data_IF_631900348507
#
_entry.id   IF_631900348507
#
_cell.length_a   1.000
_cell.length_b   1.000
_cell.length_c   1.000
_cell.angle_alpha   90.00
_cell.angle_beta   90.00
_cell.angle_gamma   90.00
#
_symmetry.space_group_name_H-M   'P 1'
#
loop_
_entity.id
_entity.type
_entity.pdbx_description
1 polymer ?
#
# COMPACT_ATOMS: atom_id res chain seq x y z
N UNK A 1 -15.29 -22.40 -45.84
CA UNK A 1 -14.26 -22.26 -44.83
C UNK A 1 -14.49 -22.38 -43.61
N UNK A 2 -15.47 -21.54 -43.14
CA UNK A 2 -16.57 -21.68 -41.85
C UNK A 2 -17.23 -23.13 -41.63
N UNK A 3 -17.16 -23.81 -42.57
CA UNK A 3 -17.97 -25.34 -42.40
C UNK A 3 -16.64 -26.14 -42.14
N UNK A 4 -15.36 -25.78 -42.85
CA UNK A 4 -14.08 -26.39 -42.34
C UNK A 4 -13.45 -26.59 -40.81
N UNK A 5 -14.12 -25.66 -39.97
CA UNK A 5 -13.65 -25.17 -38.60
C UNK A 5 -15.09 -25.23 -37.92
N UNK A 6 -16.00 -25.58 -37.91
CA UNK A 6 -17.41 -25.85 -37.27
C UNK A 6 -18.30 -27.12 -37.78
N UNK A 7 -18.21 -27.79 -39.16
CA UNK A 7 -19.08 -28.47 -39.25
C UNK A 7 -19.17 -29.85 -38.73
N UNK A 8 -20.34 -30.07 -38.43
CA UNK A 8 -21.21 -31.42 -37.80
C UNK A 8 -21.25 -32.33 -38.74
N UNK A 9 -20.26 -33.69 -38.44
CA UNK A 9 -20.30 -34.66 -39.12
C UNK A 9 -21.63 -35.82 -38.94
N UNK A 10 -22.64 -35.75 -39.72
CA UNK A 10 -23.75 -36.82 -39.02
C UNK A 10 -23.14 -38.62 -39.74
N UNK A 11 -22.92 -39.40 -38.63
CA UNK A 11 -22.56 -40.34 -38.90
C UNK A 11 -24.05 -40.96 -39.33
N UNK A 12 -24.37 -41.46 -40.50
CA UNK A 12 -25.52 -42.25 -41.02
C UNK A 12 -24.99 -43.41 -40.56
N UNK A 13 -26.27 -43.87 -39.91
CA UNK A 13 -26.30 -45.13 -39.26
C UNK A 13 -27.63 -45.38 -40.35
N UNK A 14 -26.91 -46.67 -40.97
CA UNK A 14 -27.33 -47.54 -41.56
C UNK A 14 -26.92 -49.17 -41.85
N UNK A 15 -27.48 -49.79 -40.70
CA UNK A 15 -26.95 -51.08 -40.81
C UNK A 15 -27.44 -51.92 -42.41
N UNK A 16 -26.38 -52.50 -43.08
CA UNK A 16 -26.49 -53.60 -43.78
C UNK A 16 -25.67 -54.71 -43.50
N UNK A 17 -26.02 -56.20 -43.10
CA UNK A 17 -25.28 -57.06 -42.93
C UNK A 17 -24.23 -58.00 -44.46
N UNK A 18 -23.47 -57.80 -44.17
CA UNK A 18 -22.28 -58.52 -44.75
C UNK A 18 -21.17 -58.93 -44.36
N UNK A 19 -20.74 -59.99 -43.77
CA UNK A 19 -19.09 -60.33 -43.41
C UNK A 19 -18.50 -60.99 -44.43
N UNK A 20 -17.27 -59.83 -44.83
CA UNK A 20 -15.82 -60.26 -45.73
C UNK A 20 -14.61 -59.38 -44.86
N UNK A 21 -14.17 -60.45 -44.42
CA UNK A 21 -12.18 -59.66 -43.53
C UNK A 21 -11.98 -58.82 -44.84
N UNK A 22 -11.47 -57.79 -44.26
CA UNK A 22 -10.51 -56.63 -44.85
C UNK A 22 -9.75 -55.83 -43.37
N UNK A 23 -8.95 -56.72 -42.80
CA UNK A 23 -8.12 -56.09 -42.31
C UNK A 23 -7.37 -54.40 -42.93
N UNK A 24 -7.67 -53.47 -42.57
CA UNK A 24 -7.02 -51.97 -42.85
C UNK A 24 -6.31 -51.75 -41.25
N UNK A 25 -5.01 -53.01 -41.53
CA UNK A 25 -4.14 -52.13 -40.21
C UNK A 25 -3.72 -51.55 -40.80
N UNK A 26 -4.09 -49.74 -40.03
CA UNK A 26 -2.91 -48.80 -40.47
C UNK A 26 -1.98 -48.98 -39.20
N UNK A 27 -0.75 -49.08 -39.51
CA UNK A 27 0.21 -49.48 -38.36
C UNK A 27 0.20 -48.73 -38.25
N UNK A 28 -0.39 -48.31 -36.35
CA UNK A 28 -0.36 -47.32 -35.06
C UNK A 28 1.28 -47.49 -35.28
N UNK A 29 2.35 -46.56 -35.46
CA UNK A 29 3.43 -46.96 -35.27
C UNK A 29 3.59 -46.52 -33.77
N UNK A 30 3.94 -47.67 -33.30
CA UNK A 30 4.21 -47.57 -31.85
C UNK A 30 5.72 -47.26 -31.21
N UNK A 31 5.37 -45.94 -31.12
CA UNK A 31 6.38 -44.91 -30.75
C UNK A 31 6.94 -45.65 -29.26
N UNK A 32 8.27 -45.59 -29.37
CA UNK A 32 9.15 -46.12 -28.29
C UNK A 32 9.08 -44.98 -27.32
N UNK A 33 8.66 -44.91 -25.96
CA UNK A 33 8.29 -44.27 -24.68
C UNK A 33 9.12 -44.29 -23.84
N UNK A 34 10.28 -43.58 -23.73
CA UNK A 34 10.67 -43.73 -22.32
C UNK A 34 10.74 -43.20 -21.38
N UNK A 35 10.30 -41.38 -21.61
CA UNK A 35 9.47 -40.48 -20.71
C UNK A 35 8.30 -41.11 -19.96
N UNK A 36 7.65 -41.10 -18.83
CA UNK A 36 6.72 -40.90 -17.74
C UNK A 36 5.74 -40.43 -19.16
N UNK A 37 4.54 -41.34 -19.31
CA UNK A 37 3.78 -40.46 -20.08
C UNK A 37 3.02 -39.43 -20.24
N UNK A 38 2.87 -38.77 -18.34
CA UNK A 38 2.13 -37.56 -18.34
C UNK A 38 3.07 -36.59 -18.59
N UNK A 39 4.45 -36.70 -18.34
CA UNK A 39 5.72 -35.43 -18.68
C UNK A 39 5.66 -35.52 -20.28
N UNK A 40 5.35 -36.67 -21.09
CA UNK A 40 5.60 -36.55 -22.75
C UNK A 40 4.75 -36.30 -23.29
N UNK A 41 3.02 -36.37 -22.67
CA UNK A 41 2.18 -35.56 -23.01
C UNK A 41 1.88 -33.67 -22.56
N UNK A 42 2.75 -33.56 -21.64
CA UNK A 42 2.53 -31.95 -20.92
C UNK A 42 3.70 -31.23 -21.94
N UNK A 43 4.83 -32.06 -22.53
CA UNK A 43 5.98 -31.43 -22.96
C UNK A 43 5.43 -31.12 -24.49
N UNK A 44 4.64 -32.20 -25.11
CA UNK A 44 4.03 -32.35 -26.57
C UNK A 44 2.86 -31.31 -26.64
N UNK A 45 2.42 -31.11 -25.27
CA UNK A 45 1.52 -29.73 -25.60
C UNK A 45 2.08 -28.44 -25.78
N UNK A 46 2.98 -28.32 -24.38
CA UNK A 46 4.27 -27.06 -24.55
C UNK A 46 4.76 -26.83 -25.17
N UNK A 47 5.21 -28.01 -26.75
CA UNK A 47 6.11 -27.82 -27.75
C UNK A 47 4.79 -27.12 -28.85
N UNK A 48 3.27 -27.68 -28.81
CA UNK A 48 2.65 -26.82 -29.62
C UNK A 48 2.28 -25.87 -29.69
N UNK A 49 1.84 -25.28 -28.31
CA UNK A 49 1.65 -23.86 -27.57
C UNK A 49 2.49 -22.82 -28.03
N UNK A 50 3.90 -23.20 -28.13
CA UNK A 50 5.16 -22.43 -27.87
C UNK A 50 5.92 -22.66 -29.55
N UNK A 51 6.22 -21.17 -30.14
CA UNK A 51 6.50 -20.96 -31.41
C UNK A 51 8.25 -20.94 -30.86
N UNK A 52 9.01 -22.00 -30.12
CA UNK A 52 9.87 -22.01 -29.87
C UNK A 52 10.56 -23.34 -30.20
N UNK A 53 11.47 -23.79 -31.44
CA UNK A 53 12.14 -24.57 -31.65
C UNK A 53 13.40 -25.33 -30.36
N UNK A 54 13.50 -26.40 -31.00
CA UNK A 54 14.53 -27.28 -30.38
C UNK A 54 15.78 -26.95 -30.21
N UNK A 55 16.05 -26.50 -31.21
CA UNK A 55 17.37 -25.36 -31.98
C UNK A 55 17.74 -24.31 -30.96
N UNK A 56 16.62 -23.74 -30.91
CA UNK A 56 16.81 -22.25 -30.35
C UNK A 56 17.14 -22.68 -28.95
N UNK A 57 16.41 -23.68 -28.37
CA UNK A 57 16.83 -24.13 -27.11
C UNK A 57 17.96 -24.93 -26.71
N UNK A 58 18.28 -25.64 -27.35
CA UNK A 58 19.87 -26.21 -27.59
C UNK A 58 20.50 -24.83 -27.49
N UNK A 59 20.60 -23.16 -28.33
CA UNK A 59 21.61 -22.57 -28.83
C UNK A 59 21.00 -21.63 -27.47
N UNK A 60 20.18 -21.72 -26.79
CA UNK A 60 19.97 -20.63 -25.97
C UNK A 60 21.11 -21.48 -24.21
N UNK A 61 20.73 -22.58 -24.40
CA UNK A 61 21.71 -23.77 -23.26
C UNK A 61 23.25 -23.77 -23.59
N UNK A 62 23.82 -23.17 -24.53
CA UNK A 62 25.12 -23.20 -25.36
C UNK A 62 25.46 -21.67 -25.21
N UNK A 63 24.97 -21.32 -25.19
CA UNK A 63 25.84 -19.71 -25.46
C UNK A 63 24.76 -19.02 -24.56
N UNK A 64 23.87 -19.27 -23.63
CA UNK A 64 23.28 -18.20 -22.20
C UNK A 64 22.13 -17.31 -22.84
N UNK A 65 21.69 -17.84 -23.91
CA UNK A 65 20.89 -16.25 -24.56
C UNK A 65 19.39 -16.75 -23.86
N UNK A 66 18.45 -15.20 -23.72
CA UNK A 66 16.94 -15.51 -23.13
C UNK A 66 16.36 -16.54 -23.93
N UNK A 67 15.58 -17.03 -22.78
CA UNK A 67 14.20 -17.92 -23.34
C UNK A 67 12.98 -17.20 -22.31
N UNK A 68 11.75 -17.72 -22.84
CA UNK A 68 10.62 -17.41 -22.03
C UNK A 68 10.86 -18.21 -20.79
N UNK A 69 10.46 -16.91 -19.74
CA UNK A 69 10.73 -17.83 -18.17
C UNK A 69 9.42 -18.69 -18.32
N UNK A 70 8.35 -18.62 -18.45
CA UNK A 70 7.06 -19.80 -18.37
C UNK A 70 7.72 -20.75 -18.90
N UNK A 71 8.55 -20.81 -20.45
CA UNK A 71 9.18 -22.06 -21.12
C UNK A 71 9.87 -22.88 -20.19
N UNK A 72 11.03 -22.03 -19.95
CA UNK A 72 12.08 -22.50 -18.87
C UNK A 72 11.76 -23.04 -17.97
N UNK A 73 10.35 -22.97 -17.19
CA UNK A 73 10.40 -23.11 -15.72
C UNK A 73 9.64 -24.18 -15.95
N UNK A 74 8.84 -24.39 -17.19
CA UNK A 74 7.99 -25.88 -17.86
C UNK A 74 8.98 -26.74 -17.80
N UNK A 75 10.33 -26.53 -18.59
CA UNK A 75 10.88 -27.38 -19.03
C UNK A 75 11.72 -27.90 -17.46
N UNK A 76 12.37 -27.39 -16.59
CA UNK A 76 12.46 -27.61 -15.61
C UNK A 76 11.76 -28.78 -14.70
N UNK A 77 10.76 -28.61 -15.03
CA UNK A 77 9.45 -29.18 -13.73
C UNK A 77 9.42 -30.54 -14.83
N UNK A 78 9.76 -30.66 -16.59
CA UNK A 78 9.38 -31.66 -17.02
C UNK A 78 11.32 -32.37 -17.02
N UNK A 79 12.28 -31.84 -16.27
CA UNK A 79 13.11 -32.88 -16.30
C UNK A 79 13.75 -34.10 -16.49
N UNK A 80 14.17 -35.31 -17.44
CA UNK A 80 14.32 -36.59 -16.92
C UNK A 80 14.59 -36.69 -15.38
N UNK A 81 14.35 -37.72 -14.99
CA UNK A 81 14.77 -38.41 -13.97
C UNK A 81 16.08 -39.12 -14.47
N UNK A 82 17.35 -39.80 -13.58
CA UNK A 82 18.56 -40.23 -13.90
C UNK A 82 18.10 -41.32 -14.57
N UNK A 83 16.90 -41.80 -14.72
CA UNK A 83 16.83 -43.29 -15.42
C UNK A 83 16.40 -43.51 -16.82
N UNK A 84 15.64 -42.34 -16.64
CA UNK A 84 15.17 -41.73 -18.24
C UNK A 84 16.02 -41.01 -18.96
N UNK A 85 17.18 -40.45 -18.68
CA UNK A 85 18.24 -39.63 -18.77
C UNK A 85 19.12 -40.49 -19.36
N UNK A 86 19.09 -41.84 -18.92
CA UNK A 86 20.42 -42.86 -19.01
C UNK A 86 20.03 -43.70 -20.07
N UNK A 87 18.17 -43.81 -20.17
CA UNK A 87 17.85 -44.42 -21.36
C UNK A 87 18.03 -43.87 -22.56
N UNK A 88 17.98 -42.31 -22.56
CA UNK A 88 17.59 -41.87 -23.40
C UNK A 88 19.21 -41.39 -24.06
N UNK A 89 20.23 -41.07 -23.20
CA UNK A 89 21.71 -41.45 -23.88
C UNK A 89 21.97 -42.70 -24.36
N UNK A 90 21.39 -43.95 -24.11
CA UNK A 90 21.80 -45.24 -24.53
C UNK A 90 21.12 -45.60 -25.21
N UNK A 91 20.00 -45.01 -26.05
CA UNK A 91 19.14 -45.39 -27.13
C UNK A 91 19.88 -44.90 -27.90
N UNK A 92 20.20 -45.82 -29.22
CA UNK A 92 21.03 -45.67 -30.72
C UNK A 92 20.24 -46.07 -31.62
N UNK A 93 18.85 -46.73 -31.75
CA UNK A 93 18.15 -46.85 -32.71
C UNK A 93 18.14 -45.58 -33.58
N UNK A 94 16.63 -45.83 -34.57
CA UNK A 94 16.33 -44.15 -35.16
C UNK A 94 15.56 -43.56 -34.32
N UNK A 95 16.00 -42.25 -34.49
CA UNK A 95 15.45 -40.88 -33.87
C UNK A 95 14.00 -41.11 -34.03
N UNK A 96 13.23 -41.43 -35.50
CA UNK A 96 12.35 -41.21 -36.09
C UNK A 96 11.32 -42.36 -35.32
N UNK A 97 11.53 -43.32 -34.35
CA UNK A 97 11.05 -44.10 -33.67
C UNK A 97 10.85 -43.54 -32.31
N UNK A 98 10.75 -42.64 -31.80
CA UNK A 98 10.73 -41.95 -30.32
C UNK A 98 9.81 -41.17 -30.48
N UNK A 99 9.13 -41.19 -29.14
CA UNK A 99 7.76 -40.05 -29.16
C UNK A 99 8.44 -38.64 -29.60
N UNK A 100 7.56 -38.04 -29.31
CA UNK A 100 7.73 -36.38 -29.72
C UNK A 100 8.46 -35.43 -28.69
N UNK A 101 8.30 -35.83 -27.37
CA UNK A 101 9.14 -35.26 -26.39
C UNK A 101 10.23 -36.27 -26.20
N UNK A 102 10.49 -37.38 -25.78
CA UNK A 102 11.65 -38.20 -26.54
C UNK A 102 12.84 -37.38 -27.47
N UNK A 103 12.47 -37.34 -28.48
CA UNK A 103 13.21 -36.91 -29.77
C UNK A 103 13.92 -35.09 -29.31
N UNK A 104 12.53 -34.37 -28.58
CA UNK A 104 13.08 -33.20 -27.80
C UNK A 104 13.91 -33.66 -27.03
N UNK A 105 13.69 -33.98 -26.30
CA UNK A 105 14.94 -34.49 -24.78
C UNK A 105 16.25 -34.64 -24.98
N UNK A 106 15.87 -35.27 -26.45
CA UNK A 106 17.32 -36.14 -26.45
C UNK A 106 18.30 -35.18 -27.07
N UNK A 107 18.30 -34.29 -27.82
CA UNK A 107 19.64 -33.55 -27.90
C UNK A 107 19.97 -32.81 -26.93
N UNK A 108 18.69 -31.94 -26.17
CA UNK A 108 18.94 -31.45 -24.41
C UNK A 108 19.91 -32.37 -23.36
N UNK A 109 19.56 -33.67 -23.44
CA UNK A 109 20.19 -33.94 -22.30
C UNK A 109 21.95 -34.25 -22.98
N UNK A 110 22.41 -34.13 -24.58
CA UNK A 110 23.52 -34.12 -24.40
C UNK A 110 24.80 -32.92 -24.25
N UNK A 111 23.95 -32.24 -23.85
CA UNK A 111 24.21 -31.16 -23.50
C UNK A 111 24.89 -31.25 -22.10
N UNK A 112 26.06 -30.69 -21.91
CA UNK A 112 26.75 -30.79 -20.08
C UNK A 112 26.06 -30.32 -19.39
N UNK A 113 24.67 -30.40 -18.19
CA UNK A 113 24.46 -30.03 -16.60
C UNK A 113 22.84 -29.18 -17.48
N UNK A 114 22.83 -29.43 -18.93
CA UNK A 114 21.44 -28.68 -19.23
C UNK A 114 20.33 -28.32 -18.46
N UNK A 115 20.04 -29.12 -17.64
CA UNK A 115 18.82 -29.21 -16.58
C UNK A 115 19.59 -27.86 -15.51
N UNK A 116 20.72 -27.68 -15.41
CA UNK A 116 20.96 -26.63 -14.56
C UNK A 116 21.45 -25.24 -15.07
N UNK A 117 21.79 -25.32 -16.39
CA UNK A 117 21.73 -24.61 -17.15
C UNK A 117 20.60 -23.64 -16.96
N UNK A 118 19.46 -24.64 -17.51
CA UNK A 118 18.28 -24.08 -17.31
C UNK A 118 17.91 -23.25 -16.18
N UNK A 119 17.91 -23.48 -14.95
CA UNK A 119 17.65 -23.21 -13.46
C UNK A 119 18.66 -21.89 -13.72
N UNK A 120 19.84 -21.70 -14.44
CA UNK A 120 20.75 -20.69 -13.89
C UNK A 120 20.36 -19.58 -15.79
N UNK A 121 19.63 -20.12 -16.31
CA UNK A 121 19.03 -18.88 -17.56
C UNK A 121 17.93 -18.31 -16.65
N UNK A 122 16.61 -19.18 -15.96
CA UNK A 122 15.20 -19.01 -15.07
C UNK A 122 16.07 -17.75 -14.40
N UNK A 123 17.03 -17.72 -13.47
CA UNK A 123 17.49 -16.54 -12.63
C UNK A 123 17.80 -15.34 -13.14
N UNK A 124 18.55 -15.56 -14.33
CA UNK A 124 19.46 -14.48 -15.28
C UNK A 124 17.68 -13.86 -15.91
N UNK A 125 17.13 -14.43 -16.50
CA UNK A 125 16.07 -14.08 -16.90
C UNK A 125 14.86 -13.03 -16.04
N UNK A 126 14.55 -13.55 -14.51
CA UNK A 126 14.05 -12.67 -13.67
C UNK A 126 14.42 -11.71 -12.74
N UNK A 127 16.15 -12.29 -12.99
CA UNK A 127 16.88 -10.79 -12.13
C UNK A 127 16.22 -9.89 -12.42
N UNK A 128 16.26 -9.11 -13.55
CA UNK A 128 15.93 -8.16 -13.59
C UNK A 128 14.57 -7.15 -13.15
N UNK A 129 13.74 -7.78 -13.67
CA UNK A 129 12.05 -7.31 -13.33
C UNK A 129 12.56 -8.00 -11.44
N UNK A 130 12.66 -8.51 -10.90
CA UNK A 130 12.20 -8.46 -9.60
C UNK A 130 13.47 -8.11 -8.40
N UNK A 131 14.58 -7.60 -9.09
CA UNK A 131 15.61 -6.27 -8.44
C UNK A 131 14.65 -4.78 -8.62
N UNK A 132 13.71 -4.10 -10.08
CA UNK A 132 13.59 -3.48 -10.48
C UNK A 132 12.36 -3.20 -8.90
N UNK A 133 11.59 -4.27 -8.79
CA UNK A 133 10.66 -4.24 -8.11
C UNK A 133 10.75 -4.37 -6.60
N UNK A 134 11.96 -4.59 -6.09
CA UNK A 134 12.53 -4.79 -4.76
C UNK A 134 12.72 -3.59 -4.78
N UNK A 135 13.76 -2.78 -5.61
CA UNK A 135 13.97 -1.18 -5.50
C UNK A 135 13.08 -0.56 -5.46
N UNK A 136 11.81 -0.28 -5.98
CA UNK A 136 10.59 0.40 -5.89
C UNK A 136 10.09 0.46 -5.04
N UNK A 137 9.92 -0.96 -4.38
CA UNK A 137 9.53 -1.59 -2.56
C UNK A 137 10.26 -0.46 -1.67
N UNK A 138 11.53 -0.79 -1.62
CA UNK A 138 12.87 0.15 -0.75
C UNK A 138 12.32 1.50 -0.67
N UNK A 139 12.37 1.84 -2.01
CA UNK A 139 12.46 3.56 -2.41
C UNK A 139 10.59 4.11 -1.57
N UNK A 140 9.80 3.28 -1.92
CA UNK A 140 8.36 3.43 -1.48
C UNK A 140 8.14 3.59 0.01
N UNK A 141 8.92 2.48 0.62
CA UNK A 141 8.97 2.33 2.25
C UNK A 141 9.37 3.37 2.88
N UNK A 142 11.24 4.08 2.07
CA UNK A 142 11.69 4.77 2.75
C UNK A 142 11.07 6.64 2.43
N UNK A 143 10.40 6.77 1.37
CA UNK A 143 9.69 7.82 1.09
C UNK A 143 7.95 7.79 2.10
N UNK A 144 7.61 7.11 2.35
CA UNK A 144 6.40 6.85 3.67
C UNK A 144 6.99 7.22 4.90
N UNK A 145 8.34 6.57 5.15
CA UNK A 145 9.12 6.92 6.16
C UNK A 145 9.08 8.69 6.30
N UNK A 146 9.81 8.76 5.75
CA UNK A 146 10.30 10.73 5.63
C UNK A 146 9.10 11.40 5.77
N UNK A 147 8.25 11.10 4.81
CA UNK A 147 6.82 11.91 4.65
C UNK A 147 5.85 12.11 5.61
N UNK A 148 5.59 11.18 6.09
CA UNK A 148 5.26 10.59 7.90
C UNK A 148 5.44 11.65 9.10
N UNK A 149 7.00 11.04 8.94
CA UNK A 149 7.57 12.03 10.02
C UNK A 149 7.79 13.90 9.53
N UNK A 150 8.14 13.64 8.57
CA UNK A 150 8.10 15.06 8.02
C UNK A 150 6.75 15.93 7.92
N UNK A 151 5.83 15.45 7.98
CA UNK A 151 4.31 16.27 7.88
C UNK A 151 3.69 17.14 8.88
N UNK A 152 4.26 18.19 8.50
CA UNK A 152 3.77 18.72 9.59
C UNK A 152 2.16 19.19 10.17
N UNK A 153 1.33 18.90 8.78
CA UNK A 153 -0.17 18.98 9.09
C UNK A 153 -0.48 18.00 10.09
N UNK A 154 0.05 16.71 9.28
CA UNK A 154 -0.78 15.62 10.41
C UNK A 154 0.01 15.62 11.72
N UNK A 155 1.01 15.85 11.91
CA UNK A 155 1.81 16.14 13.36
C UNK A 155 0.29 17.47 13.93
N UNK A 156 0.39 18.57 13.48
CA UNK A 156 -0.30 19.23 13.98
C UNK A 156 -2.32 18.63 14.15
N UNK A 157 -2.71 17.65 13.22
CA UNK A 157 -3.85 16.97 13.48
C UNK A 157 -3.77 15.98 14.69
N UNK A 158 -2.84 15.30 14.85
CA UNK A 158 -2.37 14.29 16.07
C UNK A 158 -2.43 15.19 17.20
N UNK A 159 -1.80 16.25 17.40
CA UNK A 159 -1.96 17.26 18.67
C UNK A 159 -3.46 17.88 18.59
N UNK A 160 -4.19 18.69 17.84
CA UNK A 160 -5.43 18.56 17.77
C UNK A 160 -6.54 17.47 18.33
N UNK A 161 -6.62 16.32 18.01
CA UNK A 161 -7.09 15.01 18.56
C UNK A 161 -6.76 14.75 19.99
N UNK A 162 -5.17 14.95 20.23
CA UNK A 162 -4.81 14.77 21.52
C UNK A 162 -5.65 15.81 22.73
N UNK A 163 -5.40 17.37 22.27
CA UNK A 163 -6.10 17.75 23.07
C UNK A 163 -7.63 18.67 23.05
N UNK A 164 -7.97 17.74 22.00
CA UNK A 164 -9.64 17.69 21.59
C UNK A 164 -10.38 16.28 22.67
N UNK A 165 -9.59 15.36 22.55
CA UNK A 165 -9.65 14.34 23.65
C UNK A 165 -9.61 14.32 25.25
N UNK A 166 -8.33 15.16 25.29
CA UNK A 166 -8.22 15.52 26.75
C UNK A 166 -9.29 16.64 27.55
N UNK A 167 -9.59 17.37 26.53
CA UNK A 167 -10.77 18.32 27.11
C UNK A 167 -12.19 17.74 26.99
N UNK A 168 -11.95 16.80 26.44
CA UNK A 168 -13.75 15.97 26.29
C UNK A 168 -13.55 14.92 27.45
N UNK A 169 -12.49 14.47 27.81
CA UNK A 169 -12.21 13.62 28.98
C UNK A 169 -12.11 14.19 30.21
N UNK A 170 -11.91 15.78 30.41
CA UNK A 170 -11.39 16.37 31.34
C UNK A 170 -12.38 15.50 32.71
N UNK A 171 -11.72 15.77 33.79
CA UNK A 171 -11.85 14.89 35.28
C UNK A 171 -12.65 13.45 35.13
N UNK A 172 -11.93 12.90 34.21
CA UNK A 172 -11.67 11.50 33.88
C UNK A 172 -10.71 10.92 33.72
N UNK A 173 -10.71 9.06 34.37
CA UNK A 173 -9.35 8.37 34.01
C UNK A 173 -8.75 8.99 32.63
N UNK A 174 -9.21 8.98 31.83
CA UNK A 174 -8.91 9.48 30.63
C UNK A 174 -8.27 10.95 29.97
N UNK A 175 -8.87 11.94 30.93
CA UNK A 175 -8.27 12.97 30.90
C UNK A 175 -6.81 13.32 30.81
N UNK A 176 -6.09 14.70 30.70
CA UNK A 176 -4.80 14.49 30.83
C UNK A 176 -3.78 13.86 30.23
N UNK A 177 -3.97 13.10 29.24
CA UNK A 177 -2.84 12.10 28.70
C UNK A 177 -2.24 12.66 27.70
N UNK A 178 -1.19 12.14 27.72
CA UNK A 178 0.23 12.48 27.24
C UNK A 178 0.52 12.20 25.69
N UNK A 179 -0.31 10.64 25.52
CA UNK A 179 -0.44 10.18 24.25
C UNK A 179 -1.15 9.73 24.02
N UNK A 180 -1.97 9.40 22.47
CA UNK A 180 -2.47 8.13 22.40
C UNK A 180 -2.40 7.01 21.54
N UNK A 181 -2.85 5.98 21.33
CA UNK A 181 -2.47 4.57 20.60
C UNK A 181 -3.00 5.67 18.54
N UNK A 182 -2.63 4.53 17.72
CA UNK A 182 -2.70 5.73 16.53
C UNK A 182 -3.98 5.34 15.60
N UNK A 183 -4.34 4.07 16.38
CA UNK A 183 -5.55 3.23 15.83
C UNK A 183 -7.21 3.75 16.30
N UNK A 184 -6.96 5.08 17.55
CA UNK A 184 -7.66 5.88 17.63
C UNK A 184 -8.62 7.11 16.82
N UNK A 185 -7.29 7.41 15.98
CA UNK A 185 -7.94 8.14 14.93
C UNK A 185 -8.83 7.57 13.81
N UNK A 186 -9.08 6.54 13.59
CA UNK A 186 -10.17 5.61 12.52
C UNK A 186 -11.56 5.78 13.83
N UNK A 187 -11.57 6.06 15.29
CA UNK A 187 -12.85 5.69 16.18
C UNK A 187 -13.07 7.36 15.87
N UNK A 188 -12.37 8.46 15.27
CA UNK A 188 -13.21 10.22 15.55
C UNK A 188 -14.26 9.93 14.76
N UNK A 189 -14.77 9.05 13.75
CA UNK A 189 -16.12 9.05 12.73
C UNK A 189 -16.67 8.63 13.42
N UNK A 190 -16.84 7.60 14.75
CA UNK A 190 -17.87 6.84 15.43
C UNK A 190 -18.48 7.53 16.62
N UNK A 191 -17.70 8.94 17.13
CA UNK A 191 -18.04 9.44 18.07
C UNK A 191 -18.79 10.51 17.51
N UNK A 192 -20.11 10.68 18.07
CA UNK A 192 -21.30 11.78 17.20
C UNK A 192 -21.53 12.84 18.15
N UNK A 193 -21.81 14.05 17.54
CA UNK A 193 -22.41 15.01 18.48
C UNK A 193 -23.69 14.68 19.15
N UNK A 194 -24.61 15.80 19.58
CA UNK A 194 -25.92 15.64 20.05
C UNK A 194 -26.49 15.55 18.73
N UNK A 195 -26.67 16.49 18.04
CA UNK A 195 -27.20 15.98 16.76
C UNK A 195 -27.15 14.80 15.42
N UNK A 196 -26.75 13.80 16.37
CA UNK A 196 -26.18 12.61 15.60
C UNK A 196 -25.39 12.46 14.21
N UNK A 197 -25.37 13.78 13.87
CA UNK A 197 -24.58 13.78 12.10
C UNK A 197 -22.91 14.50 12.07
N UNK A 198 -22.83 15.38 13.03
CA UNK A 198 -21.52 16.00 13.88
C UNK A 198 -20.29 14.61 14.08
N UNK A 199 -19.83 14.44 13.53
CA UNK A 199 -18.56 14.01 14.40
C UNK A 199 -17.39 13.98 15.05
N UNK A 200 -16.64 13.75 16.10
CA UNK A 200 -15.51 14.12 16.69
C UNK A 200 -14.55 14.92 15.64
N UNK A 201 -14.52 13.77 14.61
CA UNK A 201 -13.39 14.29 13.26
C UNK A 201 -13.86 15.10 12.66
N UNK A 202 -15.04 15.90 12.03
CA UNK A 202 -15.73 16.98 11.79
C UNK A 202 -15.48 18.03 12.78
N UNK A 203 -15.09 18.27 13.67
CA UNK A 203 -14.95 19.12 14.64
C UNK A 203 -13.53 19.25 14.54
N UNK A 204 -12.41 18.46 15.10
CA UNK A 204 -11.36 18.28 14.41
C UNK A 204 -10.47 19.57 13.44
N UNK A 205 -11.37 19.02 12.13
CA UNK A 205 -11.36 19.00 10.87
C UNK A 205 -11.18 20.31 10.73
N UNK A 206 -12.51 20.77 11.10
CA UNK A 206 -13.18 22.28 11.01
C UNK A 206 -11.97 23.32 11.70
N UNK A 207 -11.58 22.74 13.30
CA UNK A 207 -10.49 23.67 13.70
C UNK A 207 -9.40 24.14 12.85
N UNK A 208 -8.58 22.89 12.38
CA UNK A 208 -7.44 22.63 11.63
C UNK A 208 -7.73 23.36 10.08
N UNK A 209 -8.75 23.19 9.62
CA UNK A 209 -9.41 24.47 8.79
C UNK A 209 -8.71 25.87 9.20
N UNK A 210 -10.03 26.21 10.06
CA UNK A 210 -10.09 27.75 10.53
C UNK A 210 -8.26 27.82 10.69
N UNK A 211 -7.74 27.34 11.54
CA UNK A 211 -5.95 28.28 12.53
C UNK A 211 -5.23 27.70 10.36
N UNK A 212 -4.99 27.12 9.79
CA UNK A 212 -4.37 26.89 8.64
C UNK A 212 -4.98 27.55 7.83
N UNK A 213 -6.40 28.13 7.50
CA UNK A 213 -6.69 29.26 6.86
C UNK A 213 -6.15 30.67 6.82
N UNK A 214 -6.15 30.79 8.49
CA UNK A 214 -5.49 32.11 8.44
C UNK A 214 -3.75 32.04 8.51
N UNK A 215 -3.29 31.12 8.83
CA UNK A 215 -1.83 30.89 8.41
C UNK A 215 -1.65 30.92 6.82
N UNK A 216 -2.45 29.91 5.93
CA UNK A 216 -2.33 30.51 4.68
C UNK A 216 -2.52 32.09 4.04
N UNK A 217 -3.51 32.86 4.77
CA UNK A 217 -3.84 34.18 4.60
C UNK A 217 -2.72 34.82 4.73
N UNK A 218 -1.87 34.55 6.40
CA UNK A 218 -0.76 35.55 6.45
C UNK A 218 0.30 35.26 5.31
N UNK A 219 0.65 34.15 5.00
CA UNK A 219 1.74 33.76 4.17
C UNK A 219 1.40 34.49 3.06
N UNK A 220 0.00 34.37 2.48
CA UNK A 220 -0.04 35.28 1.09
C UNK A 220 0.24 36.72 1.14
N UNK A 221 0.17 37.21 2.26
CA UNK A 221 0.08 38.73 2.52
C UNK A 221 1.91 39.18 2.65
N UNK A 222 2.64 38.24 3.43
CA UNK A 222 4.11 38.26 3.32
C UNK A 222 4.92 37.92 2.17
N UNK A 223 4.28 37.30 1.18
CA UNK A 223 4.54 36.88 -0.02
C UNK A 223 4.28 37.95 -0.81
N UNK A 224 3.60 38.93 -0.58
CA UNK A 224 2.60 40.11 -1.34
C UNK A 224 3.53 41.69 -0.93
N UNK A 225 4.70 41.84 -1.46
CA UNK A 225 5.54 43.23 -1.56
C UNK A 225 4.40 44.06 -1.34
N UNK A 226 4.35 45.21 0.41
CA UNK A 226 3.78 46.40 0.38
C UNK A 226 3.23 46.66 -0.96
N UNK A 227 2.19 46.84 -1.56
CA UNK A 227 1.77 47.84 -1.91
C UNK A 227 0.07 48.29 -1.08
N UNK A 228 0.28 49.51 -1.36
CA UNK A 228 -0.84 50.56 -0.01
C UNK A 228 -2.20 50.44 -0.45
N UNK A 229 -2.65 49.91 -1.49
CA UNK A 229 -4.12 49.51 -2.28
C UNK A 229 -5.09 48.18 -1.41
N UNK A 230 -3.77 47.61 -1.05
CA UNK A 230 -4.73 46.61 0.03
C UNK A 230 -5.16 46.57 0.98
N UNK A 231 -5.13 47.66 1.48
CA UNK A 231 -5.49 48.20 3.05
C UNK A 231 -7.01 48.55 2.94
N UNK A 232 -7.50 49.32 1.98
CA UNK A 232 -8.28 49.73 1.32
C UNK A 232 -9.41 49.08 1.47
N UNK A 233 -9.13 47.40 0.75
CA UNK A 233 -9.88 46.23 0.35
C UNK A 233 -10.26 45.56 1.61
N UNK A 234 -9.89 45.30 2.65
CA UNK A 234 -10.33 44.65 3.49
C UNK A 234 -10.91 45.49 4.98
N UNK A 235 -10.80 46.63 4.65
CA UNK A 235 -11.47 47.93 5.40
C UNK A 235 -13.08 47.66 5.01
N UNK A 236 -13.14 47.26 3.72
CA UNK A 236 -14.52 46.86 2.61
C UNK A 236 -14.97 45.29 2.76
N UNK A 237 -14.22 44.84 3.11
CA UNK A 237 -14.90 43.03 3.06
C UNK A 237 -15.41 43.10 4.45
N UNK A 238 -16.75 42.53 4.40
CA UNK A 238 -17.72 41.75 5.00
C UNK A 238 -16.40 40.76 6.21
N UNK A 239 -16.64 40.66 7.75
CA UNK A 239 -16.44 40.07 8.25
C UNK A 239 -17.02 38.30 7.92
N UNK A 240 -17.73 38.39 7.08
CA UNK A 240 -18.45 37.15 6.14
C UNK A 240 -17.54 36.31 5.19
N UNK A 241 -16.83 37.46 4.65
CA UNK A 241 -16.28 37.22 3.49
C UNK A 241 -14.47 36.80 3.44
N UNK A 242 -14.45 37.51 4.85
CA UNK A 242 -13.06 37.01 5.52
C UNK A 242 -13.09 35.65 6.10
N UNK A 243 -14.22 35.36 6.48
CA UNK A 243 -14.07 33.89 7.19
C UNK A 243 -14.17 32.65 6.80
N UNK A 244 -15.00 33.10 5.26
CA UNK A 244 -15.46 32.05 4.18
C UNK A 244 -13.87 31.76 3.29
N UNK A 245 -13.16 32.94 3.17
CA UNK A 245 -12.04 33.09 2.54
C UNK A 245 -10.84 32.58 3.26
N UNK A 246 -10.80 32.48 4.66
CA UNK A 246 -10.22 31.80 5.40
C UNK A 246 -10.32 29.86 5.27
N UNK A 247 -12.24 29.91 5.46
CA UNK A 247 -12.43 28.51 5.42
C UNK A 247 -11.65 27.84 3.96
N UNK A 248 -11.80 28.15 2.84
CA UNK A 248 -11.46 27.95 1.74
C UNK A 248 -10.17 27.68 1.63
N UNK A 249 -9.18 28.60 2.12
CA UNK A 249 -7.82 28.10 1.94
C UNK A 249 -7.55 27.20 2.99
N UNK A 250 -8.18 27.38 4.53
CA UNK A 250 -7.92 26.06 5.22
C UNK A 250 -7.93 24.61 4.42
N UNK A 251 -9.85 25.03 4.22
CA UNK A 251 -9.91 23.18 3.23
C UNK A 251 -8.82 22.72 2.30
N UNK A 252 -8.64 23.72 1.63
CA UNK A 252 -7.78 23.43 0.60
C UNK A 252 -6.45 22.67 1.05
N UNK A 253 -5.74 23.08 1.93
CA UNK A 253 -4.38 23.04 2.82
C UNK A 253 -5.04 21.89 3.29
N UNK A 254 -5.93 21.30 4.42
CA UNK A 254 -6.34 19.61 4.70
C UNK A 254 -6.74 18.84 4.07
N UNK A 255 -7.39 18.74 2.21
CA UNK A 255 -7.69 18.01 2.01
C UNK A 255 -6.17 17.73 1.02
N UNK A 256 -5.17 18.62 0.59
CA UNK A 256 -3.66 18.45 0.75
C UNK A 256 -3.11 16.81 0.81
N UNK A 257 -3.55 17.39 2.60
CA UNK A 257 -2.59 16.24 3.10
C UNK A 257 -2.65 14.25 2.47
N UNK A 258 -3.46 14.12 2.21
CA UNK A 258 -3.76 12.77 1.02
C UNK A 258 -2.97 12.95 0.28
N UNK A 259 -2.50 13.71 -0.25
CA UNK A 259 -1.72 13.81 -1.82
C UNK A 259 -0.08 14.12 -1.36
N UNK A 260 0.11 14.46 -0.06
CA UNK A 260 1.28 14.94 0.49
C UNK A 260 1.85 13.44 1.26
N UNK A 261 0.45 12.56 1.71
CA UNK A 261 0.72 11.44 2.12
C UNK A 261 0.56 10.21 1.42
N UNK A 262 1.07 10.44 0.28
CA UNK A 262 0.56 9.20 -0.63
C UNK A 262 1.89 8.34 -0.99
N UNK A 263 3.12 8.57 -0.37
CA UNK A 263 3.87 7.55 -0.53
C UNK A 263 3.32 6.34 0.76
N UNK A 264 2.50 7.12 1.86
CA UNK A 264 2.02 6.32 2.96
C UNK A 264 1.02 5.19 2.40
N UNK A 265 0.44 5.37 1.34
CA UNK A 265 -1.06 4.94 1.34
C UNK A 265 -0.43 3.61 0.45
N UNK A 266 0.91 4.15 -0.21
CA UNK A 266 1.19 3.24 -1.42
C UNK A 266 1.98 2.10 -0.11
N UNK A 267 2.90 2.86 0.84
CA UNK A 267 3.44 1.37 1.25
C UNK A 267 2.57 0.87 2.55
N UNK A 268 1.56 1.16 2.69
CA UNK A 268 0.31 0.07 3.09
C UNK A 268 0.00 -0.81 2.02
N UNK A 269 0.29 -1.16 0.83
CA UNK A 269 0.30 -1.98 0.02
C UNK A 269 1.41 -3.19 -0.13
N UNK A 270 2.36 -2.56 0.22
CA UNK A 270 3.86 -3.50 0.42
C UNK A 270 3.59 -4.42 1.32
N UNK A 271 3.96 -6.02 0.64
CA UNK A 271 4.16 -7.02 1.39
C UNK A 271 5.55 -7.12 2.39
N UNK A 272 5.70 -6.54 3.09
CA UNK A 272 7.08 -6.66 4.02
C UNK A 272 7.39 -8.48 3.68
N UNK A 273 7.09 -9.54 4.23
CA UNK A 273 7.38 -10.90 4.00
C UNK A 273 7.49 -11.43 2.97
N UNK A 274 7.27 -10.73 1.71
CA UNK A 274 6.93 -11.38 0.53
C UNK A 274 8.60 -10.41 -0.23
N UNK A 275 8.27 -9.21 0.52
CA UNK A 275 9.79 -8.34 -0.15
C UNK A 275 11.07 -9.38 0.29
N UNK A 276 11.29 -9.67 1.85
CA UNK A 276 12.19 -10.18 2.50
C UNK A 276 12.39 -11.86 1.60
N UNK A 277 11.05 -12.14 1.16
CA UNK A 277 11.77 -13.53 0.93
C UNK A 277 12.29 -13.21 -0.46
N UNK A 278 11.42 -12.36 -1.52
CA UNK A 278 11.93 -12.30 -2.66
C UNK A 278 13.68 -11.61 -2.54
N UNK A 279 14.27 -10.84 -1.53
CA UNK A 279 15.83 -10.91 -1.65
C UNK A 279 16.37 -11.84 -1.08
N UNK A 280 15.96 -12.91 -0.03
CA UNK A 280 16.10 -13.99 0.10
C UNK A 280 16.51 -15.17 -0.69
N UNK A 281 15.46 -15.13 -2.02
CA UNK A 281 14.90 -15.71 -3.10
C UNK A 281 16.37 -15.55 -3.97
N UNK A 282 16.74 -14.27 -4.31
CA UNK A 282 17.54 -13.56 -4.88
C UNK A 282 19.14 -14.15 -4.68
N UNK A 283 19.13 -13.93 -3.43
CA UNK A 283 20.43 -14.45 -2.54
C UNK A 283 20.37 -15.89 -2.30
N UNK A 284 19.82 -16.80 -2.56
CA UNK A 284 19.54 -18.36 -2.88
C UNK A 284 20.12 -18.45 -4.15
N UNK A 285 19.16 -18.09 -5.35
CA UNK A 285 19.62 -18.41 -6.51
C UNK A 285 21.10 -17.95 -7.05
N UNK A 286 22.04 -16.95 -6.66
CA UNK A 286 22.92 -16.69 -6.77
C UNK A 286 23.84 -17.32 -6.08
N UNK A 287 23.87 -17.87 -5.24
CA UNK A 287 24.51 -18.69 -4.04
C UNK A 287 24.79 -20.12 -5.46
N UNK A 288 23.33 -20.48 -5.71
CA UNK A 288 23.22 -21.82 -6.43
C UNK A 288 24.24 -21.70 -7.56
N UNK A 289 24.21 -20.58 -8.41
CA UNK A 289 24.54 -20.42 -9.75
C UNK A 289 25.84 -20.12 -9.56
N UNK A 290 26.39 -19.62 -8.41
CA UNK A 290 28.25 -19.50 -8.39
C UNK A 290 28.36 -20.94 -8.12
N UNK A 291 27.72 -22.04 -7.56
CA UNK A 291 28.61 -23.44 -6.88
C UNK A 291 28.13 -23.52 -8.49
N UNK A 292 27.11 -23.65 -9.01
CA UNK A 292 27.62 -24.91 -10.51
C UNK A 292 28.33 -24.14 -11.07
N UNK A 293 28.86 -23.04 -11.35
CA UNK A 293 30.03 -22.02 -12.00
C UNK A 293 31.40 -22.47 -11.64
N UNK A 294 31.50 -22.88 -10.05
CA UNK A 294 32.93 -23.12 -9.79
C UNK A 294 33.13 -24.49 -9.58
N UNK A 295 31.65 -25.54 -9.78
CA UNK A 295 32.06 -26.87 -9.67
C UNK A 295 31.57 -27.50 -10.77
N UNK A 296 31.06 -27.65 -11.26
CA UNK A 296 30.18 -27.99 -12.65
C UNK A 296 31.10 -27.42 -13.46
N UNK A 297 30.77 -26.62 -14.07
CA UNK A 297 31.51 -25.48 -15.39
C UNK A 297 32.69 -25.64 -15.24
N UNK A 298 33.24 -25.49 -14.36
CA UNK A 298 34.97 -25.78 -14.30
C UNK A 298 35.37 -27.01 -14.82
N UNK A 299 35.19 -27.70 -14.89
CA UNK A 299 35.76 -28.88 -15.79
C UNK A 299 35.25 -29.57 -16.96
N UNK A 300 34.48 -28.17 -17.52
CA UNK A 300 34.35 -28.38 -18.94
C UNK A 300 35.58 -27.34 -19.41
N UNK A 301 35.88 -27.73 -20.81
CA UNK A 301 36.81 -27.10 -21.64
C UNK A 301 36.93 -25.75 -21.71
N UNK A 302 38.07 -24.67 -22.34
CA UNK A 302 38.09 -23.43 -21.75
C UNK A 302 37.66 -23.42 -23.60
N UNK A 303 36.38 -22.43 -23.50
CA UNK A 303 34.98 -21.63 -24.51
C UNK A 303 34.45 -21.95 -24.38
N UNK A 304 33.28 -22.68 -23.39
CA UNK A 304 32.00 -22.38 -22.83
C UNK A 304 31.18 -21.14 -22.85
N UNK A 305 30.58 -20.68 -24.12
CA UNK A 305 30.02 -19.72 -24.26
C UNK A 305 29.27 -18.80 -22.38
N UNK A 306 28.46 -20.02 -22.73
CA UNK A 306 27.37 -19.62 -21.98
C UNK A 306 28.04 -19.77 -20.21
N UNK A 307 28.70 -20.28 -20.10
CA UNK A 307 30.66 -20.02 -18.71
C UNK A 307 30.81 -18.52 -18.72
N UNK A 308 30.57 -18.01 -19.48
CA UNK A 308 31.44 -16.48 -20.21
C UNK A 308 30.10 -15.69 -19.73
N UNK A 309 28.77 -15.73 -20.32
CA UNK A 309 27.69 -15.18 -19.93
C UNK A 309 27.28 -15.73 -18.65
N UNK A 310 27.03 -16.46 -17.95
CA UNK A 310 26.67 -16.66 -16.71
C UNK A 310 27.70 -16.15 -15.59
N UNK A 311 29.24 -16.16 -15.47
CA UNK A 311 30.25 -15.23 -15.06
C UNK A 311 29.95 -13.88 -14.78
N UNK A 312 29.80 -13.50 -15.90
CA UNK A 312 29.71 -12.17 -16.16
C UNK A 312 28.48 -11.30 -15.37
N UNK A 313 27.04 -12.45 -15.32
CA UNK A 313 26.01 -12.23 -15.01
C UNK A 313 26.02 -12.42 -13.38
N UNK A 314 26.62 -13.45 -12.07
CA UNK A 314 26.72 -14.01 -11.41
C UNK A 314 27.76 -12.35 -10.74
N UNK A 315 28.60 -11.88 -11.34
CA UNK A 315 29.41 -10.91 -10.89
C UNK A 315 29.05 -9.38 -10.64
N UNK A 316 27.96 -9.19 -11.43
CA UNK A 316 26.81 -8.08 -11.57
C UNK A 316 25.53 -8.20 -9.98
N UNK A 317 24.88 -9.22 -10.74
CA UNK A 317 24.02 -9.95 -9.61
C UNK A 317 24.53 -9.85 -8.17
N UNK A 318 25.90 -10.33 -7.85
CA UNK A 318 26.79 -10.04 -6.36
C UNK A 318 26.37 -9.11 -6.06
N UNK A 319 27.02 -7.84 -6.84
CA UNK A 319 26.92 -6.81 -6.11
C UNK A 319 25.68 -5.86 -6.11
N UNK A 320 23.95 -6.32 -6.99
CA UNK A 320 23.42 -5.83 -6.57
C UNK A 320 22.69 -6.42 -5.67
N UNK A 321 22.62 -7.90 -5.73
CA UNK A 321 21.97 -8.60 -4.32
C UNK A 321 22.24 -8.00 -2.98
N UNK A 322 23.90 -8.27 -3.08
CA UNK A 322 24.71 -7.58 -1.57
C UNK A 322 24.06 -6.20 -1.46
N UNK A 323 23.60 -5.66 -2.33
CA UNK A 323 23.37 -4.26 -1.82
C UNK A 323 21.38 -4.07 -1.04
N UNK A 324 20.94 -4.89 -2.09
CA UNK A 324 19.20 -4.99 -1.58
C UNK A 324 19.66 -5.47 -0.39
N UNK A 325 20.30 -6.21 0.10
CA UNK A 325 20.43 -7.21 1.52
C UNK A 325 20.39 -6.25 2.68
N UNK A 326 22.06 -5.17 2.41
CA UNK A 326 22.30 -4.36 3.16
C UNK A 326 20.85 -2.95 3.37
N UNK A 327 20.17 -2.60 2.25
CA UNK A 327 19.49 -1.33 1.92
C UNK A 327 17.96 -2.41 2.67
N UNK A 328 17.87 -3.52 2.89
CA UNK A 328 16.47 -4.01 2.87
C UNK A 328 16.85 -3.94 4.47
N UNK A 329 18.01 -4.31 5.33
CA UNK A 329 18.07 -4.15 6.93
C UNK A 329 18.12 -2.22 6.66
N UNK A 330 18.64 -1.84 6.46
CA UNK A 330 18.36 -0.04 6.32
C UNK A 330 16.69 0.25 6.70
N UNK A 331 16.14 -0.03 5.88
CA UNK A 331 14.42 0.12 5.36
C UNK A 331 13.74 -0.58 6.79
N UNK A 332 14.16 -1.68 7.67
CA UNK A 332 13.19 -2.46 8.34
C UNK A 332 13.97 -1.81 9.23
N UNK A 333 14.52 -1.26 9.25
CA UNK A 333 15.29 -0.41 10.81
C UNK A 333 14.97 0.99 10.53
N UNK A 334 14.66 1.93 9.51
CA UNK A 334 13.64 3.18 9.15
C UNK A 334 12.27 2.69 9.71
N UNK A 335 11.70 1.89 9.43
CA UNK A 335 10.38 1.39 9.43
C UNK A 335 10.09 1.45 11.08
N UNK A 336 11.05 0.45 11.35
CA UNK A 336 11.12 0.43 12.82
C UNK A 336 11.14 1.45 13.89
N UNK A 337 12.09 2.40 13.21
CA UNK A 337 12.60 3.65 14.31
C UNK A 337 11.14 4.75 13.97
N UNK A 338 10.07 4.33 12.71
CA UNK A 338 9.13 5.52 12.40
C UNK A 338 8.00 4.58 13.45
N UNK A 339 7.82 3.58 13.44
CA UNK A 339 6.78 3.00 14.12
C UNK A 339 7.03 3.28 16.10
N UNK A 340 8.25 2.98 16.01
CA UNK A 340 8.46 3.29 17.55
C UNK A 340 8.62 5.20 17.88
N UNK A 341 8.47 6.20 17.24
CA UNK A 341 8.23 7.83 17.20
C UNK A 341 6.53 7.73 16.82
N UNK A 342 5.80 6.98 17.05
CA UNK A 342 4.36 6.85 16.94
C UNK A 342 3.82 6.00 17.89
N UNK A 343 4.15 4.96 18.09
CA UNK A 343 3.75 4.45 18.88
C UNK A 343 4.09 3.45 20.45
N UNK A 344 5.79 3.76 20.44
CA UNK A 344 6.77 3.62 21.74
C UNK A 344 7.04 2.37 21.33
N UNK A 345 8.07 2.04 22.12
CA UNK A 345 8.52 0.49 22.11
C UNK A 345 7.83 -0.38 23.20
N UNK A 346 6.68 -0.51 22.73
CA UNK A 346 5.05 -1.44 23.21
C UNK A 346 5.12 -2.74 22.44
N UNK A 347 6.04 -2.94 21.27
CA UNK A 347 6.29 -4.55 21.50
C UNK A 347 6.20 -4.66 19.97
N UNK A 348 6.54 -6.30 19.60
CA UNK A 348 6.82 -6.56 17.89
C UNK A 348 5.94 -7.43 17.22
N UNK A 349 5.60 -6.66 15.87
CA UNK A 349 4.79 -6.36 15.37
C UNK A 349 3.73 -4.95 14.51
N UNK A 350 4.53 -4.18 15.17
CA UNK A 350 3.73 -2.57 14.71
C UNK A 350 4.30 -2.64 13.06
N UNK A 351 4.86 -3.39 12.69
CA UNK A 351 6.06 -3.12 11.57
C UNK A 351 5.14 -2.03 9.57
N UNK A 352 4.29 -2.63 8.91
CA UNK A 352 3.61 -1.80 8.36
C UNK A 352 2.42 -1.34 8.86
N UNK A 353 1.64 -2.07 9.88
CA UNK A 353 0.63 -1.73 10.27
C UNK A 353 0.10 -0.29 10.59
N UNK A 354 1.38 0.75 10.96
CA UNK A 354 1.46 2.14 10.64
C UNK A 354 0.55 2.86 9.47
N UNK A 355 1.38 2.14 8.39
CA UNK A 355 0.80 2.56 7.21
C UNK A 355 -0.17 2.54 7.00
N UNK A 356 -0.82 1.15 7.43
CA UNK A 356 -2.19 0.69 7.16
C UNK A 356 -3.25 1.69 7.78
N UNK A 357 -2.86 1.48 8.98
CA UNK A 357 -3.85 2.78 9.96
C UNK A 357 -3.64 4.41 9.39
N UNK A 358 -2.51 4.89 9.26
CA UNK A 358 -2.59 6.11 8.44
C UNK A 358 -3.21 6.25 7.01
N UNK A 359 -3.35 5.11 6.18
CA UNK A 359 -3.70 5.57 4.79
C UNK A 359 -5.40 5.36 5.11
N UNK A 360 -5.80 4.37 6.43
CA UNK A 360 -6.98 4.20 6.17
C UNK A 360 -7.49 5.47 6.81
N UNK A 361 -6.91 6.13 7.93
CA UNK A 361 -7.60 7.20 8.59
C UNK A 361 -7.61 8.49 7.41
N UNK A 362 -6.19 8.48 6.57
CA UNK A 362 -6.76 9.61 5.43
C UNK A 362 -8.08 8.90 4.21
N UNK A 363 -8.05 8.05 4.23
CA UNK A 363 -9.62 7.85 3.75
C UNK A 363 -10.83 8.61 3.97
N UNK A 364 -11.24 8.46 5.64
CA UNK A 364 -11.80 8.62 6.17
C UNK A 364 -11.79 10.39 6.40
N UNK A 365 -10.65 10.72 6.71
CA UNK A 365 -10.29 12.50 6.30
C UNK A 365 -11.08 12.82 5.42
N UNK A 366 -10.38 12.25 4.25
CA UNK A 366 -10.85 12.53 2.65
C UNK A 366 -12.57 12.89 2.40
N UNK A 367 -13.34 11.82 3.42
CA UNK A 367 -14.42 11.78 3.30
C UNK A 367 -15.15 12.84 3.64
N UNK A 368 -14.64 13.29 5.49
CA UNK A 368 -14.90 14.77 6.10
C UNK A 368 -14.89 15.75 5.51
N UNK A 369 -13.55 16.02 4.74
CA UNK A 369 -13.11 17.45 4.16
C UNK A 369 -14.46 17.60 3.17
N UNK A 370 -14.96 16.31 2.19
CA UNK A 370 -16.07 16.32 1.26
C UNK A 370 -17.14 16.79 1.48
N UNK A 371 -17.56 16.43 2.97
CA UNK A 371 -18.70 16.80 3.87
C UNK A 371 -18.85 18.45 4.55
N UNK A 372 -17.71 18.39 4.49
CA UNK A 372 -17.22 20.29 5.87
C UNK A 372 -17.73 20.70 4.24
N UNK A 373 -17.08 20.63 3.12
CA UNK A 373 -16.98 21.41 1.72
C UNK A 373 -18.83 21.69 1.12
N UNK A 374 -19.82 21.22 2.15
CA UNK A 374 -21.09 20.75 1.45
C UNK A 374 -21.51 21.75 2.06
N UNK A 375 -21.23 21.41 3.81
CA UNK A 375 -22.32 22.14 4.49
C UNK A 375 -21.71 23.70 4.76
N UNK A 376 -22.99 24.61 4.83
CA UNK A 376 -22.78 26.12 4.40
C UNK A 376 -22.67 26.14 5.89
N UNK A 377 -21.90 27.72 6.06
CA UNK A 377 -21.85 28.30 7.66
C UNK A 377 -23.44 28.20 7.84
N UNK A 378 -23.77 27.95 9.32
CA UNK A 378 -24.66 27.63 9.60
C UNK A 378 -24.46 29.50 10.54
N UNK A 379 -24.97 30.76 10.05
CA UNK A 379 -25.21 32.09 11.21
C UNK A 379 -25.62 31.64 12.29
N UNK A 380 -25.02 31.93 13.53
CA UNK A 380 -26.08 32.74 14.72
C UNK A 380 -26.77 34.01 14.13
N UNK A 381 -27.99 33.84 14.59
CA UNK A 381 -28.42 35.66 14.57
C UNK A 381 -27.73 36.50 15.67
N UNK A 382 -27.78 37.81 15.04
CA UNK A 382 -27.24 38.83 16.82
C UNK A 382 -28.53 38.77 17.96
N UNK A 383 -28.08 38.54 18.72
CA UNK A 383 -28.62 38.62 20.56
C UNK A 383 -28.64 39.99 20.17
N UNK A 384 -30.49 40.17 20.20
CA UNK A 384 -30.76 41.53 20.66
C UNK A 384 -30.28 42.01 21.89
N UNK A 385 -29.90 42.87 22.00
CA UNK A 385 -30.13 43.18 23.72
C UNK A 385 -31.25 44.37 23.44
N UNK A 386 -32.16 44.09 24.71
CA UNK A 386 -33.41 45.11 24.92
C UNK A 386 -32.99 45.95 26.17
N UNK A 387 -33.11 47.33 25.89
CA UNK A 387 -33.09 47.89 26.71
C UNK A 387 -33.90 47.82 27.55
N UNK A 388 -33.57 48.21 28.90
CA UNK A 388 -34.80 48.43 30.09
C UNK A 388 -35.16 50.06 30.27
N UNK A 389 -36.16 50.22 29.81
CA UNK A 389 -36.26 51.33 30.63
C UNK A 389 -37.39 51.33 31.58
N UNK A 390 -36.65 51.87 32.74
CA UNK A 390 -37.65 52.18 34.27
C UNK A 390 -38.56 52.32 33.95
N UNK A 391 -39.99 51.49 34.34
CA UNK A 391 -41.30 52.41 35.10
C UNK A 391 -41.20 51.50 36.46
N UNK A 392 -41.25 52.97 37.39
CA UNK A 392 -41.36 53.08 38.49
C UNK A 392 -42.86 52.99 38.83
N UNK A 393 -43.01 51.90 39.92
CA UNK A 393 -44.47 51.38 40.82
C UNK A 393 -44.26 51.31 41.92
N UNK A 394 -44.99 52.42 42.95
CA UNK A 394 -44.46 52.11 44.59
C UNK A 394 -45.72 50.87 44.85
N UNK A 395 -45.25 50.35 46.57
CA UNK A 395 -45.67 49.06 47.05
C UNK A 395 -47.16 49.45 47.66
N UNK A 396 -47.30 47.81 47.83
CA UNK A 396 -48.34 47.82 48.88
C UNK A 396 -48.12 46.30 49.35
N UNK A 397 -47.93 46.44 50.80
CA UNK A 397 -48.02 45.53 51.97
C UNK A 397 -49.70 44.85 51.89
N UNK A 398 -49.68 43.45 52.37
CA UNK A 398 -49.41 42.48 53.46
C UNK A 398 -50.79 41.59 53.82
N UNK A 399 -50.26 40.82 54.47
CA UNK A 399 -50.71 39.91 55.12
C UNK A 399 -51.47 38.52 54.71
N UNK A 400 -51.33 37.45 55.48
CA UNK A 400 -50.57 36.88 56.14
C UNK A 400 -51.17 35.04 56.31
N UNK A 401 -50.02 34.54 56.86
CA UNK A 401 -50.22 33.40 57.76
C UNK A 401 -50.57 31.72 57.22
N UNK A 402 -49.54 30.93 57.80
CA UNK A 402 -49.85 29.41 57.94
C UNK A 402 -50.56 28.34 57.51
N UNK A 403 -49.58 27.51 56.93
CA UNK A 403 -49.52 26.12 57.56
C UNK A 403 -49.16 24.90 57.16
N UNK A 404 -48.41 23.91 57.98
CA UNK A 404 -48.42 22.57 57.86
C UNK A 404 -47.10 22.07 56.84
N UNK A 405 -45.86 21.88 57.00
CA UNK A 405 -45.27 21.05 56.89
C UNK A 405 -45.44 19.60 56.79
N UNK A 406 -45.23 18.66 55.87
CA UNK A 406 -45.15 17.28 55.89
C UNK A 406 -44.43 16.67 54.60
N UNK A 407 -42.96 15.97 54.48
CA UNK A 407 -42.71 15.29 54.04
C UNK A 407 -42.19 15.31 51.98
N UNK A 408 -40.60 15.07 51.85
CA UNK A 408 -39.75 14.48 50.75
C UNK A 408 -39.59 15.56 49.58
N UNK A 409 -38.28 15.49 49.33
CA UNK A 409 -37.72 15.95 48.04
C UNK A 409 -37.34 15.07 47.13
N UNK A 410 -38.43 14.78 46.30
CA UNK A 410 -38.74 14.50 44.62
C UNK A 410 -37.27 15.41 44.10
N UNK A 411 -36.44 14.61 43.27
CA UNK A 411 -35.22 15.29 42.07
C UNK A 411 -35.56 16.33 41.49
N UNK A 412 -35.08 17.28 41.61
CA UNK A 412 -35.07 18.26 40.51
C UNK A 412 -33.69 18.42 39.89
N UNK A 413 -33.51 18.41 38.71
CA UNK A 413 -32.56 19.01 37.72
C UNK A 413 -32.56 20.57 37.69
N UNK A 414 -31.74 20.63 37.88
CA UNK A 414 -31.09 22.11 36.95
C UNK A 414 -30.56 21.84 35.48
N UNK A 415 -30.63 21.93 34.21
CA UNK A 415 -30.28 21.84 33.65
C UNK A 415 -29.49 23.40 33.36
N UNK A 416 -28.31 23.65 33.50
CA UNK A 416 -27.25 25.21 33.57
C UNK A 416 -26.25 24.91 32.36
N UNK A 417 -26.52 25.21 31.44
CA UNK A 417 -26.28 25.49 29.89
C UNK A 417 -24.84 25.83 30.11
N UNK A 418 -24.28 24.69 30.02
CA UNK A 418 -22.92 24.22 29.15
C UNK A 418 -22.32 24.95 27.83
N UNK A 419 -23.03 25.35 27.55
CA UNK A 419 -22.69 26.28 26.56
C UNK A 419 -21.77 27.94 26.30
N UNK A 420 -22.05 28.32 27.64
CA UNK A 420 -21.34 29.82 27.53
C UNK A 420 -20.11 29.01 28.32
N UNK A 421 -19.41 28.60 28.27
CA UNK A 421 -18.26 27.69 28.99
C UNK A 421 -16.88 27.77 28.35
N UNK A 422 -17.32 27.84 27.27
CA UNK A 422 -16.23 27.67 25.39
C UNK A 422 -15.71 28.93 25.23
N UNK A 423 -15.46 30.01 25.77
CA UNK A 423 -14.69 31.58 25.34
C UNK A 423 -14.53 32.56 26.70
N UNK A 424 -13.56 32.50 27.30
CA UNK A 424 -12.77 33.42 27.21
C UNK A 424 -11.43 33.19 27.65
N UNK A 425 -10.82 31.81 27.39
CA UNK A 425 -9.13 31.73 27.32
C UNK A 425 -8.01 32.74 25.98
N UNK A 426 -8.54 33.37 25.62
CA UNK A 426 -7.28 34.36 24.58
C UNK A 426 -7.55 35.67 25.01
N UNK A 427 -8.32 36.46 25.78
CA UNK A 427 -8.57 37.78 25.65
C UNK A 427 -7.42 38.13 27.05
N UNK A 428 -7.00 37.54 28.46
CA UNK A 428 -6.20 37.70 28.95
C UNK A 428 -4.62 37.41 28.85
N UNK A 429 -3.92 37.99 27.80
CA UNK A 429 -2.56 38.23 27.93
C UNK A 429 -2.19 39.40 27.05
N UNK A 430 -2.52 40.40 27.13
CA UNK A 430 -2.30 41.69 26.54
C UNK A 430 -2.60 42.63 28.25
N UNK A 431 -1.39 43.69 28.47
CA UNK A 431 -1.25 44.18 29.82
C UNK A 431 -0.65 43.53 30.75
N UNK A 432 0.80 43.77 30.56
CA UNK A 432 1.77 44.21 31.62
C UNK A 432 2.72 44.44 30.93
N UNK A 433 3.25 45.82 30.84
CA UNK A 433 4.73 46.83 29.95
C UNK A 433 4.69 47.44 31.16
N UNK A 434 6.24 47.72 31.33
CA UNK A 434 6.64 49.03 32.15
C UNK A 434 6.47 48.34 34.12
N UNK A 435 7.94 48.80 34.84
CA UNK A 435 8.95 49.40 34.79
C UNK A 435 9.82 49.25 36.29
N UNK A 436 10.87 49.10 35.87
CA UNK A 436 11.89 50.04 36.81
C UNK A 436 13.52 49.45 36.62
N UNK A 437 14.57 49.96 35.51
CA UNK A 437 15.86 50.67 36.29
C UNK A 437 16.48 50.20 37.24
N UNK A 438 17.75 49.65 36.59
CA UNK A 438 19.27 50.18 37.05
C UNK A 438 20.12 49.87 38.04
N UNK A 439 21.47 49.50 37.33
CA UNK A 439 22.68 49.09 38.17
C UNK A 439 22.60 47.39 37.82
#
# INVERSE_FOLDING_TARGET
MIETLFGYNATDKNKDHSRKNSASQDPTFQYIQIIDPKKAQNLSILLKALNVTTEEICDALKEGNELPAELVQTLIKMAPTSDEELKLRMYNGDLSHLGTAERFLKPLIEIPFAFKRLESLLFMCNFQEEEAMIKESFVTLEAACVSLRKSRLFLKLLEAVLKTGNRMNDGTFRGSAQAFKLDTLLKLSDVKGIDGKTTLLHFVVQEIIRSEGIKAARTTRESRSFKTDDLLKETSASSQETEERYRVLGLQVVSGLSSELESVKKAAIVDADGLTSSVSRLGRALVKSREFLNTDLKKIEEGDEFQRVLLNFVKIAEKEIMWMLEEEKRIMNLIKNTTDYFHGHSGKDEGLRLFVIVRDFLIILDKVCKEVKKEPVKVKPPTTEKNDELQVGTPRKGDDVSAGGTSEPSRQNPFSDHRQMLFPAIAQRRVDSSSSDED
#
